data_IF_730880976690
#
_entry.id   IF_730880976690
#
_cell.length_a   1.000
_cell.length_b   1.000
_cell.length_c   1.000
_cell.angle_alpha   90.00
_cell.angle_beta   90.00
_cell.angle_gamma   90.00
#
_symmetry.space_group_name_H-M   'P 1'
#
loop_
_entity.id
_entity.type
_entity.pdbx_description
1 polymer ?
#
# COMPACT_ATOMS: atom_id res chain seq x y z
N UNK A 1 5.90 7.85 11.21
CA UNK A 1 4.46 7.92 11.86
C UNK A 1 3.71 8.83 11.03
N UNK A 2 2.36 8.97 11.34
CA UNK A 2 1.38 9.27 10.73
C UNK A 2 0.53 9.81 11.99
N UNK A 3 -0.09 11.37 11.44
CA UNK A 3 -0.74 11.79 12.75
C UNK A 3 -1.91 12.29 12.17
N UNK A 4 -2.87 12.29 13.03
CA UNK A 4 -4.18 12.70 12.66
C UNK A 4 -4.48 14.52 12.20
N UNK A 5 -4.91 14.53 11.26
CA UNK A 5 -5.08 15.81 10.81
C UNK A 5 -6.30 16.34 11.12
N UNK A 6 -7.14 17.42 10.90
CA UNK A 6 -8.43 18.37 11.41
C UNK A 6 -9.43 17.77 10.24
N UNK A 7 -8.76 17.40 9.34
CA UNK A 7 -9.95 16.32 7.88
C UNK A 7 -9.79 15.07 8.24
N UNK A 8 -9.18 14.51 9.35
CA UNK A 8 -9.23 12.79 9.94
C UNK A 8 -9.90 12.61 10.79
N UNK A 9 -10.69 11.38 10.85
CA UNK A 9 -11.14 11.01 12.54
C UNK A 9 -10.12 10.96 13.81
N UNK A 10 -10.58 10.70 14.56
CA UNK A 10 -9.69 10.67 15.79
C UNK A 10 -8.97 9.18 15.77
N UNK A 11 -9.48 8.15 15.17
CA UNK A 11 -9.47 6.80 14.92
C UNK A 11 -8.39 6.44 13.73
N UNK A 12 -8.15 7.38 12.60
CA UNK A 12 -7.96 7.00 11.21
C UNK A 12 -6.35 6.54 12.18
N UNK A 13 -5.57 6.53 12.65
CA UNK A 13 -4.68 5.49 13.34
C UNK A 13 -4.64 4.11 13.68
N UNK A 14 -5.79 4.28 14.38
CA UNK A 14 -5.98 2.53 14.49
C UNK A 14 -6.48 1.72 13.15
N UNK A 15 -7.53 2.29 12.44
CA UNK A 15 -8.25 2.14 11.47
C UNK A 15 -6.36 1.87 10.25
N UNK A 16 -6.07 2.75 10.37
CA UNK A 16 -4.58 2.65 9.67
C UNK A 16 -3.66 1.20 9.67
N UNK A 17 -3.59 0.99 11.42
CA UNK A 17 -2.94 -0.24 11.81
C UNK A 17 -3.91 -1.86 11.51
N UNK A 18 -5.34 -2.06 11.75
CA UNK A 18 -5.76 -2.59 11.25
C UNK A 18 -5.63 -2.96 9.78
N UNK A 19 -6.24 -1.78 9.01
CA UNK A 19 -5.54 -2.45 7.34
C UNK A 19 -3.98 -3.12 7.31
N UNK A 20 -3.04 -2.85 7.74
CA UNK A 20 -2.08 -3.19 7.58
C UNK A 20 -1.64 -4.72 8.13
N UNK A 21 -2.52 -4.74 9.51
CA UNK A 21 -2.87 -6.44 9.96
C UNK A 21 -3.87 -7.42 8.89
N UNK A 22 -4.57 -6.48 8.29
CA UNK A 22 -5.50 -7.51 7.37
C UNK A 22 -4.97 -8.04 5.88
N UNK A 23 -3.87 -7.15 5.33
CA UNK A 23 -2.66 -6.92 4.36
C UNK A 23 -2.03 -7.96 4.93
N UNK A 24 -1.30 -8.40 5.88
CA UNK A 24 -0.28 -9.17 6.37
C UNK A 24 -1.19 -10.84 6.30
N UNK A 25 -2.50 -10.91 6.72
CA UNK A 25 -3.58 -11.59 6.94
C UNK A 25 -3.63 -12.53 5.49
N UNK A 26 -3.73 -11.33 4.63
CA UNK A 26 -3.63 -11.57 2.88
C UNK A 26 -3.11 -11.76 2.08
N UNK A 27 -1.29 -11.96 2.81
CA UNK A 27 -0.44 -12.46 2.15
C UNK A 27 0.10 -11.45 1.49
N UNK A 28 -0.15 -10.10 1.79
CA UNK A 28 0.50 -8.86 0.80
C UNK A 28 1.77 -8.36 1.59
N UNK A 29 2.64 -8.40 0.87
CA UNK A 29 4.18 -7.62 1.38
C UNK A 29 3.48 -6.30 2.10
N UNK A 30 3.99 -6.02 3.72
CA UNK A 30 3.73 -5.22 4.08
C UNK A 30 4.91 -5.07 5.03
N UNK A 31 5.29 -3.87 5.27
CA UNK A 31 6.70 -3.44 5.96
C UNK A 31 6.30 -3.55 7.82
N UNK A 32 6.88 -3.39 8.71
CA UNK A 32 6.57 -3.70 10.16
C UNK A 32 5.84 -2.39 10.18
N UNK A 33 4.64 -2.90 11.30
CA UNK A 33 4.00 -1.66 11.49
C UNK A 33 3.32 -1.93 12.91
N UNK A 34 3.41 -0.48 13.84
CA UNK A 34 3.12 -0.67 14.85
C UNK A 34 2.11 0.39 15.24
N UNK A 35 1.39 0.68 16.40
CA UNK A 35 0.56 1.48 16.54
C UNK A 35 0.51 2.45 17.97
N UNK A 36 1.10 3.37 18.19
CA UNK A 36 1.92 4.08 19.00
C UNK A 36 0.50 4.70 20.17
N UNK A 37 0.54 4.15 21.45
CA UNK A 37 -0.43 4.86 22.33
C UNK A 37 -0.66 6.16 22.35
N UNK A 38 -1.30 6.92 22.09
CA UNK A 38 -2.08 8.26 22.73
C UNK A 38 -2.85 8.72 24.09
N UNK A 39 -2.66 9.63 24.49
CA UNK A 39 -3.19 10.46 25.35
C UNK A 39 -4.83 11.14 24.74
N UNK A 40 -4.86 11.29 23.88
CA UNK A 40 -5.82 11.34 23.18
C UNK A 40 -6.05 10.62 21.87
N UNK A 41 -7.39 10.13 21.30
CA UNK A 41 -7.51 9.40 20.46
C UNK A 41 -7.03 8.02 20.33
N UNK A 42 -7.27 7.47 19.40
CA UNK A 42 -6.71 5.83 19.16
C UNK A 42 -5.62 5.49 18.81
N UNK A 43 -4.59 6.50 19.02
CA UNK A 43 -3.35 6.02 18.73
C UNK A 43 -2.80 6.52 17.38
N UNK A 44 -1.33 6.40 17.25
CA UNK A 44 -0.31 7.04 15.44
C UNK A 44 0.04 5.56 15.11
N UNK A 45 -0.21 5.53 14.20
CA UNK A 45 0.26 4.56 12.71
C UNK A 45 1.32 4.68 12.76
N UNK A 46 2.35 3.89 12.75
CA UNK A 46 3.50 3.81 12.33
C UNK A 46 4.06 2.62 11.56
N UNK A 47 4.98 2.76 10.41
CA UNK A 47 4.86 1.69 9.67
C UNK A 47 6.82 2.11 9.64
N UNK A 48 7.65 0.67 8.91
CA UNK A 48 8.96 1.12 8.65
C UNK A 48 9.01 1.58 7.31
N UNK A 49 10.08 2.63 7.13
CA UNK A 49 10.77 2.69 5.45
C UNK A 49 10.68 1.88 5.13
N UNK A 50 10.12 1.22 3.54
CA UNK A 50 10.89 0.54 2.81
C UNK A 50 12.08 0.91 1.95
N UNK A 51 12.56 2.24 1.99
CA UNK A 51 13.57 2.95 1.19
C UNK A 51 14.43 2.65 2.12
N UNK A 52 14.81 2.23 3.07
CA UNK A 52 15.93 2.60 4.27
C UNK A 52 16.28 1.07 4.84
N UNK A 53 17.89 1.19 4.97
CA UNK A 53 18.20 -0.18 5.65
C UNK A 53 19.72 0.63 5.92
N UNK A 54 19.50 0.45 7.79
CA UNK A 54 20.58 0.74 7.98
C UNK A 54 21.01 2.21 7.80
N UNK A 55 22.12 2.40 7.37
CA UNK A 55 23.05 4.08 6.78
C UNK A 55 22.80 3.95 5.51
N UNK A 56 21.97 2.87 4.30
CA UNK A 56 21.73 2.64 3.17
C UNK A 56 20.49 3.63 2.99
N UNK A 57 20.73 4.21 1.38
CA UNK A 57 19.31 4.89 1.52
C UNK A 57 18.51 4.04 -0.37
N UNK A 58 17.48 3.71 -0.34
CA UNK A 58 17.24 3.33 -1.61
C UNK A 58 16.35 4.43 -2.72
N UNK A 59 16.88 5.06 -3.55
CA UNK A 59 16.23 5.42 -4.57
C UNK A 59 14.80 5.11 -4.87
N UNK A 60 13.83 5.89 -4.65
CA UNK A 60 12.33 5.70 -5.43
C UNK A 60 11.57 6.84 -5.55
N UNK A 61 10.77 6.67 -6.96
CA UNK A 61 9.76 7.17 -7.11
C UNK A 61 8.61 6.71 -7.05
N UNK A 62 7.33 7.76 -7.00
CA UNK A 62 6.19 7.20 -7.09
C UNK A 62 5.85 6.64 -8.61
N UNK A 63 4.75 6.25 -9.14
CA UNK A 63 4.22 6.18 -10.16
C UNK A 63 4.16 7.57 -11.16
N UNK A 64 3.64 8.62 -10.46
CA UNK A 64 3.52 9.64 -11.03
C UNK A 64 4.45 10.02 -11.20
N UNK A 65 5.48 10.15 -10.52
CA UNK A 65 7.06 11.11 -10.70
C UNK A 65 7.84 10.07 -11.39
N UNK A 66 7.31 8.78 -11.85
CA UNK A 66 8.38 8.38 -12.92
C UNK A 66 7.51 8.83 -14.57
N UNK A 67 6.13 8.33 -14.30
CA UNK A 67 5.29 8.44 -15.86
C UNK A 67 5.12 10.74 -15.83
N UNK A 68 5.64 11.23 -14.90
CA UNK A 68 5.64 12.75 -15.19
C UNK A 68 4.12 12.99 -15.26
N UNK A 69 3.19 12.47 -14.24
CA UNK A 69 1.91 12.67 -14.42
C UNK A 69 1.41 13.64 -13.37
N UNK A 70 0.11 14.17 -13.47
CA UNK A 70 -0.20 15.39 -12.41
C UNK A 70 -0.91 14.52 -11.27
N UNK A 71 0.24 14.92 -10.01
CA UNK A 71 -0.05 13.92 -8.58
C UNK A 71 -1.29 14.63 -7.99
N UNK A 72 -1.64 15.95 -8.50
CA UNK A 72 -2.99 16.81 -7.95
C UNK A 72 -4.33 16.01 -8.37
N UNK A 73 -4.95 15.16 -9.89
CA UNK A 73 -5.43 15.14 -10.58
C UNK A 73 -5.51 13.47 -10.14
N UNK A 74 -6.57 12.84 -10.11
CA UNK A 74 -6.39 11.40 -10.20
C UNK A 74 -6.24 10.61 -11.75
N UNK A 75 -4.79 10.87 -11.91
CA UNK A 75 -4.55 11.04 -13.39
C UNK A 75 -4.10 9.20 -14.15
N UNK A 76 -4.11 8.44 -13.39
CA UNK A 76 -3.20 7.28 -13.26
C UNK A 76 -4.41 6.18 -13.28
N UNK A 77 -4.85 5.03 -14.08
CA UNK A 77 -5.65 4.18 -13.81
C UNK A 77 -4.68 2.69 -13.80
N UNK A 78 -5.46 1.39 -13.51
CA UNK A 78 -5.02 -0.28 -13.25
C UNK A 78 -3.66 -0.37 -14.36
N UNK A 79 -4.06 0.00 -16.16
CA UNK A 79 -3.77 -0.39 -16.64
C UNK A 79 -2.48 0.72 -16.91
N UNK A 80 -2.29 1.60 -16.87
CA UNK A 80 -1.24 2.26 -16.81
C UNK A 80 0.22 2.02 -15.47
N UNK A 81 -0.89 1.32 -14.34
CA UNK A 81 0.46 0.82 -13.44
C UNK A 81 0.67 -0.42 -13.96
N UNK A 82 0.19 -1.72 -14.68
CA UNK A 82 0.36 -3.00 -15.11
C UNK A 82 1.66 -2.56 -15.69
N UNK A 83 1.06 -1.86 -16.88
CA UNK A 83 1.95 -1.60 -18.27
C UNK A 83 2.99 -0.82 -17.77
N UNK A 84 3.41 -0.03 -16.58
CA UNK A 84 4.67 0.62 -16.06
C UNK A 84 5.58 -0.66 -14.98
N UNK A 85 5.03 -0.92 -14.56
CA UNK A 85 5.25 -2.06 -13.76
C UNK A 85 6.07 -3.08 -15.07
N UNK A 86 5.54 -3.66 -16.05
CA UNK A 86 6.31 -4.32 -16.92
C UNK A 86 7.20 -3.94 -17.32
N UNK A 87 7.34 -3.09 -17.76
CA UNK A 87 8.16 -1.98 -18.50
C UNK A 87 9.56 -1.80 -17.39
N UNK A 88 9.23 -1.76 -16.54
CA UNK A 88 10.02 -1.72 -15.06
C UNK A 88 10.59 -2.97 -14.86
N UNK A 89 10.22 -3.81 -14.73
CA UNK A 89 10.86 -5.29 -14.63
C UNK A 89 10.87 -5.52 -15.09
N UNK A 90 10.23 -5.71 -16.74
CA UNK A 90 10.42 -6.61 -17.02
C UNK A 90 10.26 -8.48 -17.00
N UNK A 91 9.09 -8.56 -15.78
CA UNK A 91 8.31 -9.36 -15.15
C UNK A 91 7.13 -9.93 -15.08
N UNK A 92 6.35 -10.92 -15.26
CA UNK A 92 5.02 -11.06 -15.45
C UNK A 92 4.53 -11.14 -14.00
N UNK A 93 5.80 -11.84 -12.94
CA UNK A 93 5.31 -12.03 -11.79
C UNK A 93 4.65 -10.92 -11.10
N UNK A 94 5.90 -9.53 -10.97
CA UNK A 94 5.68 -8.00 -10.38
C UNK A 94 4.49 -7.92 -11.07
N UNK A 95 4.00 -7.96 -12.22
CA UNK A 95 2.59 -7.46 -12.59
C UNK A 95 1.44 -8.24 -12.06
N UNK A 96 1.60 -9.45 -11.64
CA UNK A 96 0.69 -10.17 -11.12
C UNK A 96 0.17 -9.68 -9.73
N UNK A 97 1.37 -9.08 -9.04
CA UNK A 97 1.66 -8.51 -8.21
C UNK A 97 0.57 -7.43 -7.56
N UNK A 98 0.02 -6.31 -8.74
CA UNK A 98 0.19 -5.19 -8.90
C UNK A 98 -1.44 -5.63 -8.83
N UNK A 99 -1.92 -6.31 -10.07
CA UNK A 99 -3.39 -7.22 -10.33
C UNK A 99 -3.91 -7.57 -9.01
N UNK A 100 -2.82 -8.36 -8.34
CA UNK A 100 -3.74 -8.85 -6.74
C UNK A 100 -4.12 -7.77 -5.72
N UNK A 101 -3.49 -6.58 -6.12
CA UNK A 101 -3.53 -5.55 -5.55
C UNK A 101 -4.88 -4.73 -5.75
N UNK A 102 -5.22 -4.68 -6.92
CA UNK A 102 -6.25 -4.09 -7.47
C UNK A 102 -7.13 -5.24 -6.93
N UNK A 103 -7.21 -6.25 -7.59
CA UNK A 103 -8.46 -7.36 -6.95
C UNK A 103 -9.03 -7.75 -6.00
N UNK A 104 -7.66 -7.27 -4.89
CA UNK A 104 -8.49 -7.86 -3.92
C UNK A 104 -9.67 -7.29 -3.09
N UNK A 105 -10.16 -6.27 -3.61
CA UNK A 105 -12.03 -5.80 -3.74
C UNK A 105 -12.83 -6.79 -3.75
N UNK A 106 -12.81 -8.03 -4.65
CA UNK A 106 -13.66 -8.55 -5.01
C UNK A 106 -13.38 -10.41 -5.00
N UNK A 107 -12.51 -10.50 -3.79
CA UNK A 107 -12.82 -11.79 -3.73
C UNK A 107 -13.05 -12.54 -1.86
N UNK A 108 -14.05 -12.47 -1.50
CA UNK A 108 -14.13 -13.12 -0.41
C UNK A 108 -15.07 -14.45 -1.19
N UNK A 109 -14.92 -15.19 -1.81
CA UNK A 109 -15.07 -16.34 -2.19
C UNK A 109 -14.42 -17.57 -2.97
N UNK A 110 -13.34 -17.71 -1.78
CA UNK A 110 -12.67 -19.27 -2.05
C UNK A 110 -13.20 -20.09 -3.11
N UNK A 111 -12.65 -20.50 -4.26
CA UNK A 111 -12.20 -21.85 -4.50
C UNK A 111 -13.63 -23.09 -4.71
N UNK A 112 -14.73 -22.88 -5.03
CA UNK A 112 -15.66 -23.53 -5.67
C UNK A 112 -15.73 -23.31 -7.26
N UNK A 113 -14.89 -24.68 -7.84
CA UNK A 113 -15.76 -24.82 -9.27
C UNK A 113 -14.62 -25.82 -9.93
N UNK A 114 -14.18 -26.79 -9.61
CA UNK A 114 -14.89 -27.90 -10.95
C UNK A 114 -14.86 -29.33 -10.59
N UNK A 115 -15.62 -30.15 -10.12
CA UNK A 115 -15.44 -31.67 -10.03
C UNK A 115 -14.43 -32.50 -10.71
#
# INVERSE_FOLDING_TARGET
>A
MKFTNSMNDDDAGAIEYVYSIVAKVAGLTMTQTHLFPSSQGAGYFSTQRFDRNCQQRFHAHTACGLLDSDFRTPSLDYDDLLSLTHAQTRDVREVKKIFRLADHYGDGRGEKLKP
#
